data_IF_979285352069
#
_entry.id   IF_979285352069
#
_cell.length_a   1.000
_cell.length_b   1.000
_cell.length_c   1.000
_cell.angle_alpha   90.00
_cell.angle_beta   90.00
_cell.angle_gamma   90.00
#
_symmetry.space_group_name_H-M   'P 1'
#
loop_
_entity.id
_entity.type
_entity.pdbx_description
1 polymer ?
#
# COMPACT_ATOMS: atom_id res chain seq x y z
N UNK A 1 8.68 -3.31 8.67
CA UNK A 1 8.44 -4.07 9.98
C UNK A 1 8.73 -5.33 10.16
N UNK A 2 9.48 -6.29 10.79
CA UNK A 2 10.02 -7.67 11.12
C UNK A 2 8.77 -8.68 10.97
N UNK A 3 7.23 -8.60 10.64
CA UNK A 3 6.27 -9.57 10.53
C UNK A 3 6.16 -10.57 10.09
N UNK A 4 5.84 -11.71 10.64
CA UNK A 4 6.01 -13.24 10.15
C UNK A 4 4.06 -13.37 9.89
N UNK A 5 3.53 -12.30 9.22
CA UNK A 5 2.38 -12.35 9.10
C UNK A 5 2.28 -11.79 7.45
N UNK A 6 1.80 -12.42 6.23
CA UNK A 6 1.79 -11.40 5.24
C UNK A 6 0.05 -11.48 4.90
N UNK A 7 -0.61 -10.32 4.95
CA UNK A 7 -2.00 -10.27 4.75
C UNK A 7 -2.87 -10.60 4.25
N UNK A 8 -2.34 -11.89 2.72
CA UNK A 8 -2.55 -12.28 2.31
C UNK A 8 -3.12 -13.68 2.17
N UNK A 9 -2.16 -14.43 3.46
CA UNK A 9 -3.10 -16.09 3.38
C UNK A 9 -2.26 -16.72 4.82
N UNK A 10 -1.32 -16.14 5.78
CA UNK A 10 -0.46 -16.88 6.62
C UNK A 10 -1.60 -16.57 7.67
N UNK A 11 -2.59 -17.20 8.84
CA UNK A 11 -3.34 -16.95 9.70
C UNK A 11 -2.04 -17.35 11.04
N UNK A 12 -1.56 -18.89 11.03
CA UNK A 12 -0.50 -19.38 11.82
C UNK A 12 0.74 -19.48 11.25
N UNK A 13 2.03 -18.98 11.59
CA UNK A 13 2.97 -19.34 11.69
C UNK A 13 3.67 -20.30 12.96
N UNK A 14 4.45 -21.07 13.02
CA UNK A 14 5.39 -21.72 14.08
C UNK A 14 6.16 -20.81 14.37
N UNK A 15 7.10 -20.56 15.75
CA UNK A 15 7.58 -19.41 15.92
C UNK A 15 9.50 -20.43 15.40
N UNK A 16 9.26 -21.40 16.02
CA UNK A 16 10.73 -22.55 15.29
C UNK A 16 11.02 -21.91 14.04
N UNK A 17 9.62 -22.27 13.28
CA UNK A 17 10.36 -22.34 11.68
C UNK A 17 10.33 -20.92 11.88
N UNK A 18 9.94 -20.20 11.83
CA UNK A 18 10.02 -18.61 11.54
C UNK A 18 11.34 -17.94 11.88
N UNK A 19 11.62 -18.05 12.95
CA UNK A 19 13.26 -18.28 13.70
C UNK A 19 14.13 -18.77 12.70
N UNK A 20 14.11 -19.96 12.35
CA UNK A 20 15.40 -20.61 11.50
C UNK A 20 15.46 -20.47 10.03
N UNK A 21 14.20 -19.78 9.48
CA UNK A 21 14.37 -19.47 8.20
C UNK A 21 14.72 -17.90 8.09
N UNK A 22 15.06 -17.05 9.07
CA UNK A 22 15.70 -16.12 8.97
C UNK A 22 16.77 -15.06 9.60
N UNK A 23 16.95 -16.30 10.53
CA UNK A 23 18.30 -15.99 11.17
C UNK A 23 18.38 -15.14 11.69
N UNK A 24 17.65 -14.33 12.66
CA UNK A 24 17.07 -13.14 13.55
C UNK A 24 18.06 -13.29 14.69
N UNK A 25 18.35 -12.15 15.90
CA UNK A 25 18.10 -11.91 16.94
C UNK A 25 16.63 -12.56 18.27
N UNK A 26 17.18 -13.62 18.21
CA UNK A 26 15.77 -14.73 19.30
C UNK A 26 15.04 -13.86 20.12
N UNK A 27 16.39 -13.04 20.72
CA UNK A 27 15.78 -12.26 21.71
C UNK A 27 14.46 -10.72 21.20
N UNK A 28 15.05 -10.39 20.40
CA UNK A 28 14.40 -8.85 19.81
C UNK A 28 13.10 -9.68 19.01
N UNK A 29 12.54 -10.99 18.41
CA UNK A 29 11.79 -11.46 17.70
C UNK A 29 10.81 -11.77 19.22
N UNK A 30 11.26 -12.19 20.39
CA UNK A 30 10.46 -12.61 21.32
C UNK A 30 10.30 -11.78 21.69
N UNK A 31 10.65 -10.57 22.22
CA UNK A 31 10.26 -8.83 22.37
C UNK A 31 8.88 -8.66 21.87
N UNK A 32 8.83 -8.65 20.50
CA UNK A 32 7.80 -8.48 19.69
C UNK A 32 6.48 -8.85 19.53
N UNK A 33 6.90 -10.61 19.91
CA UNK A 33 5.89 -10.84 19.79
C UNK A 33 4.80 -10.84 21.25
N UNK A 34 5.87 -10.39 22.22
CA UNK A 34 4.85 -9.90 23.84
C UNK A 34 4.22 -8.62 23.09
N UNK A 35 5.04 -8.01 23.02
CA UNK A 35 4.37 -6.48 22.82
C UNK A 35 2.94 -6.92 21.62
N UNK A 36 3.24 -7.46 20.49
CA UNK A 36 1.77 -7.54 19.78
C UNK A 36 0.62 -8.88 20.69
N UNK A 37 1.39 -9.59 21.27
CA UNK A 37 0.38 -10.38 22.18
C UNK A 37 -0.35 -9.30 23.11
N UNK A 38 0.33 -8.41 24.08
CA UNK A 38 -0.63 -7.22 24.38
C UNK A 38 -1.18 -6.67 24.03
N UNK A 39 -1.02 -5.86 22.67
CA UNK A 39 -1.58 -5.36 22.11
C UNK A 39 -3.01 -6.08 21.30
N UNK A 40 -3.17 -6.93 21.45
CA UNK A 40 -4.28 -8.70 21.00
C UNK A 40 -4.19 -7.93 19.26
N UNK A 41 -3.09 -8.25 19.35
CA UNK A 41 -2.98 -8.50 17.23
C UNK A 41 -2.51 -10.00 16.91
N UNK A 42 -2.05 -10.45 18.21
CA UNK A 42 -1.50 -11.75 18.05
C UNK A 42 -2.28 -12.59 19.05
N UNK A 43 -2.56 -14.24 18.86
CA UNK A 43 -2.89 -14.98 19.60
C UNK A 43 -2.16 -16.39 20.17
N UNK A 44 -1.43 -16.94 20.66
CA UNK A 44 -0.41 -18.02 20.72
C UNK A 44 -1.00 -18.59 21.26
N UNK A 45 -0.59 -19.83 20.80
CA UNK A 45 -1.25 -21.69 21.06
C UNK A 45 0.24 -22.75 21.30
N UNK A 46 0.10 -23.79 22.05
CA UNK A 46 0.65 -24.67 22.20
C UNK A 46 0.49 -25.75 21.08
N UNK A 47 0.78 -25.86 19.54
CA UNK A 47 0.74 -27.04 18.74
C UNK A 47 1.95 -28.08 19.14
N UNK A 48 1.63 -28.78 20.08
CA UNK A 48 2.62 -29.88 20.27
C UNK A 48 3.97 -29.30 20.94
N UNK A 49 4.82 -29.69 20.12
CA UNK A 49 6.26 -29.06 20.81
C UNK A 49 6.82 -27.31 20.68
N UNK A 50 6.11 -27.01 19.93
CA UNK A 50 5.93 -25.76 18.97
C UNK A 50 4.52 -24.20 19.70
N UNK A 51 4.83 -22.94 19.94
CA UNK A 51 4.74 -22.17 19.94
C UNK A 51 3.83 -21.65 18.78
N UNK A 52 2.51 -21.56 18.18
CA UNK A 52 1.77 -21.23 17.16
C UNK A 52 1.44 -19.68 17.43
N UNK A 53 1.85 -18.88 16.16
CA UNK A 53 1.47 -17.66 16.29
C UNK A 53 -0.12 -16.95 15.69
N UNK A 54 -0.93 -16.97 15.85
CA UNK A 54 -2.18 -16.56 15.12
C UNK A 54 -2.36 -15.21 14.98
N UNK A 55 -2.94 -14.58 14.13
CA UNK A 55 -3.52 -13.33 13.83
C UNK A 55 -4.80 -12.93 14.18
N UNK A 56 -5.21 -12.16 15.23
CA UNK A 56 -6.53 -11.89 15.52
C UNK A 56 -7.01 -10.82 13.99
N UNK A 57 -7.91 -10.64 14.13
CA UNK A 57 -9.19 -9.83 12.98
C UNK A 57 -8.10 -8.23 13.45
N UNK A 58 -8.14 -8.01 14.66
CA UNK A 58 -7.35 -6.35 15.05
C UNK A 58 -5.68 -6.17 14.81
N UNK A 59 -5.23 -8.13 14.38
CA UNK A 59 -4.06 -7.87 14.26
C UNK A 59 -3.75 -7.48 12.47
N UNK A 60 -4.82 -8.08 11.93
CA UNK A 60 -5.02 -7.97 10.50
C UNK A 60 -5.53 -6.63 9.78
N UNK A 61 -6.33 -5.90 10.79
CA UNK A 61 -6.12 -4.52 10.40
C UNK A 61 -5.37 -3.12 10.81
N UNK A 62 -4.28 -4.15 11.47
CA UNK A 62 -3.05 -3.29 12.19
C UNK A 62 -2.15 -3.32 10.87
N UNK A 63 -1.82 -4.37 10.15
CA UNK A 63 -0.87 -4.75 9.37
C UNK A 63 -1.33 -4.26 8.38
N UNK A 64 -3.23 -3.88 7.57
CA UNK A 64 -3.76 -3.53 6.55
C UNK A 64 -2.35 -1.50 6.75
N UNK A 65 -3.39 -1.55 8.24
CA UNK A 65 -2.83 0.11 7.60
C UNK A 65 -1.25 -0.07 8.23
N UNK A 66 -0.37 -0.62 8.89
CA UNK A 66 1.24 -0.37 8.01
C UNK A 66 1.35 -0.89 6.92
N UNK A 67 0.93 -1.34 5.69
CA UNK A 67 0.84 -1.58 4.79
C UNK A 67 1.13 -0.40 3.77
N UNK A 68 -0.40 0.11 4.79
CA UNK A 68 -1.04 1.40 3.82
C UNK A 68 -0.23 2.50 3.81
N UNK A 69 0.52 2.48 5.21
CA UNK A 69 1.56 3.63 5.75
C UNK A 69 2.94 3.34 5.12
N UNK A 70 2.92 2.49 4.53
CA UNK A 70 4.48 1.96 4.04
C UNK A 70 5.04 2.30 2.57
N UNK A 71 3.35 2.06 2.03
CA UNK A 71 3.75 2.88 0.38
C UNK A 71 4.10 4.05 0.41
N UNK A 72 4.33 4.63 0.21
CA UNK A 72 4.59 5.69 -0.22
C UNK A 72 5.23 5.66 -1.63
N UNK A 73 4.96 6.84 -2.88
CA UNK A 73 5.90 7.01 -3.80
C UNK A 73 6.55 7.86 -3.86
N UNK A 74 8.06 7.22 -4.61
CA UNK A 74 8.80 8.47 -4.43
C UNK A 74 9.08 9.45 -5.51
N UNK A 75 9.20 10.26 -4.50
CA UNK A 75 9.38 11.52 -5.37
C UNK A 75 10.58 11.44 -6.20
N UNK A 76 10.61 11.43 -7.71
CA UNK A 76 11.91 11.63 -8.74
C UNK A 76 12.66 13.15 -8.57
N UNK A 77 13.46 13.14 -8.33
CA UNK A 77 14.37 14.92 -8.73
C UNK A 77 13.43 15.81 -9.60
N UNK A 78 12.80 15.22 -10.65
CA UNK A 78 12.33 16.19 -11.42
C UNK A 78 11.09 15.53 -12.05
N UNK A 79 9.84 15.85 -12.59
CA UNK A 79 9.43 15.42 -13.22
C UNK A 79 9.48 15.45 -14.71
N UNK A 80 9.10 14.09 -15.69
CA UNK A 80 9.31 13.44 -16.76
C UNK A 80 8.01 14.15 -18.04
N UNK A 81 7.59 15.19 -17.40
CA UNK A 81 6.54 15.68 -18.00
C UNK A 81 5.08 14.83 -18.27
N UNK A 82 4.91 13.82 -17.76
CA UNK A 82 4.11 13.09 -17.98
C UNK A 82 2.64 12.49 -17.23
N UNK A 83 1.49 11.85 -16.67
CA UNK A 83 0.83 11.97 -16.81
C UNK A 83 0.73 10.39 -16.48
N UNK A 84 0.55 9.96 -15.09
CA UNK A 84 -0.02 8.09 -14.59
C UNK A 84 -1.32 8.41 -14.15
N UNK A 85 -2.07 8.22 -15.38
CA UNK A 85 -3.78 7.83 -15.07
C UNK A 85 -3.52 6.35 -14.74
N UNK A 86 -4.28 6.32 -13.26
CA UNK A 86 -4.52 5.09 -12.84
C UNK A 86 -6.52 5.13 -13.14
N UNK A 87 -6.79 3.87 -14.05
CA UNK A 87 -8.52 3.85 -14.40
C UNK A 87 -8.88 2.35 -13.76
N UNK A 88 -9.86 2.21 -13.40
CA UNK A 88 -10.44 1.17 -12.81
C UNK A 88 -11.98 0.59 -13.21
N UNK A 89 -12.09 -0.52 -13.31
CA UNK A 89 -13.44 -1.18 -13.14
C UNK A 89 -13.38 -2.17 -12.56
N UNK A 90 -14.08 -2.04 -11.25
CA UNK A 90 -14.25 -2.87 -9.77
C UNK A 90 -15.82 -2.97 -9.69
N UNK A 91 -16.11 -4.62 -9.53
CA UNK A 91 -17.31 -5.33 -9.69
C UNK A 91 -17.76 -4.49 -8.52
N UNK A 92 -19.20 -4.26 -8.29
CA UNK A 92 -19.49 -4.07 -6.78
C UNK A 92 -19.67 -5.45 -6.13
N UNK A 93 -19.38 -6.56 -5.98
CA UNK A 93 -19.00 -7.48 -5.16
C UNK A 93 -17.77 -7.06 -4.17
N UNK A 94 -16.46 -6.58 -4.78
CA UNK A 94 -15.33 -6.10 -4.50
C UNK A 94 -15.38 -4.50 -3.99
N UNK A 95 -16.67 -3.92 -3.83
CA UNK A 95 -17.02 -2.12 -3.03
C UNK A 95 -16.25 -1.65 -2.21
N UNK A 96 -15.86 -2.93 -0.78
CA UNK A 96 -14.75 -2.19 0.05
C UNK A 96 -13.52 -2.51 -0.71
N UNK A 97 -12.64 -2.96 -1.36
CA UNK A 97 -11.71 -2.60 -1.75
C UNK A 97 -11.55 -1.92 -2.72
N UNK A 98 -12.67 -1.45 -3.64
CA UNK A 98 -12.63 -0.18 -4.22
C UNK A 98 -12.56 0.99 -3.83
N UNK A 99 -13.12 1.06 -2.35
CA UNK A 99 -13.10 2.02 -1.46
C UNK A 99 -11.42 2.50 -1.05
N UNK A 100 -11.09 1.38 -0.78
CA UNK A 100 -9.86 1.03 0.10
C UNK A 100 -8.59 1.83 -0.89
N UNK A 101 -9.15 1.44 -2.54
CA UNK A 101 -7.97 1.86 -3.53
C UNK A 101 -8.51 3.62 -3.46
N UNK A 102 -9.30 3.66 -3.51
CA UNK A 102 -9.50 5.56 -3.64
C UNK A 102 -9.14 6.35 -2.77
N UNK A 103 -9.32 5.93 -1.58
CA UNK A 103 -9.09 6.56 -0.02
C UNK A 103 -7.27 6.01 -0.22
N UNK A 104 -6.58 5.10 -0.97
CA UNK A 104 -5.23 5.24 -0.54
C UNK A 104 -4.88 6.25 -1.85
N UNK A 105 -5.60 6.43 -2.95
CA UNK A 105 -5.21 6.98 -4.42
C UNK A 105 -5.26 8.75 -3.72
N UNK A 106 -6.32 8.97 -2.58
CA UNK A 106 -6.58 10.30 -2.34
C UNK A 106 -5.53 10.66 -1.53
N UNK A 107 -5.41 9.50 -0.15
CA UNK A 107 -4.33 9.93 0.82
C UNK A 107 -2.61 10.26 0.05
N UNK A 108 -2.38 9.49 -1.28
CA UNK A 108 -1.39 9.38 -2.09
C UNK A 108 -1.53 11.05 -2.87
N UNK A 109 -2.61 11.86 -2.87
CA UNK A 109 -2.96 12.79 -3.35
C UNK A 109 -2.92 12.68 -4.85
N UNK A 110 -3.51 11.95 -5.31
CA UNK A 110 -3.72 11.89 -6.51
C UNK A 110 -4.91 12.52 -7.03
N UNK A 111 -5.24 13.04 -8.07
CA UNK A 111 -6.06 13.98 -8.40
C UNK A 111 -7.48 12.94 -8.91
N UNK A 112 -8.24 12.90 -8.60
CA UNK A 112 -9.83 12.17 -9.10
C UNK A 112 -9.98 12.97 -10.52
N UNK A 113 -10.24 12.46 -12.01
CA UNK A 113 -10.72 13.83 -12.68
C UNK A 113 -12.22 13.08 -12.69
N UNK A 114 -12.48 11.44 -12.62
CA UNK A 114 -13.92 11.01 -12.53
C UNK A 114 -13.89 10.11 -11.65
N UNK A 115 -15.10 9.52 -11.20
CA UNK A 115 -15.43 8.49 -10.15
C UNK A 115 -14.18 7.05 -10.14
N UNK A 116 -13.76 6.86 -11.31
CA UNK A 116 -12.71 5.47 -11.28
C UNK A 116 -11.55 6.01 -12.01
N UNK A 117 -11.04 7.58 -12.68
CA UNK A 117 -10.22 8.20 -12.97
C UNK A 117 -9.20 9.04 -12.29
N UNK A 118 -7.79 8.33 -11.77
CA UNK A 118 -6.85 9.28 -11.19
C UNK A 118 -5.97 9.34 -11.76
N UNK A 119 -5.43 10.46 -11.48
CA UNK A 119 -4.43 11.12 -12.26
C UNK A 119 -2.75 11.37 -11.27
N UNK A 120 -1.78 11.29 -11.54
CA UNK A 120 -0.44 11.45 -10.73
C UNK A 120 0.71 12.25 -11.92
N UNK A 121 1.28 12.58 -11.52
CA UNK A 121 2.71 13.16 -12.32
C UNK A 121 3.91 12.56 -11.77
N UNK A 122 4.22 11.82 -11.18
CA UNK A 122 5.35 11.06 -11.22
C UNK A 122 5.13 8.73 -11.32
N UNK A 123 6.15 8.79 -11.71
CA UNK A 123 6.29 7.40 -11.96
C UNK A 123 5.77 6.44 -10.44
N UNK A 124 4.76 5.62 -11.07
CA UNK A 124 4.10 5.71 -9.37
C UNK A 124 3.71 3.68 -9.73
N UNK A 125 3.67 3.21 -10.61
CA UNK A 125 3.16 1.95 -11.25
C UNK A 125 3.81 1.06 -10.25
N UNK A 126 4.86 0.39 -9.64
CA UNK A 126 5.08 -0.10 -8.90
C UNK A 126 4.41 -0.18 -7.45
N UNK A 127 4.00 1.11 -6.97
CA UNK A 127 3.29 1.17 -5.88
C UNK A 127 2.00 0.94 -6.02
N UNK A 128 0.90 1.22 -7.38
CA UNK A 128 -0.11 0.79 -7.86
C UNK A 128 -0.27 -0.54 -7.28
N UNK A 129 0.66 -1.20 -8.45
CA UNK A 129 0.96 -2.60 -8.66
C UNK A 129 0.48 -3.31 -7.59
N UNK A 130 1.68 -2.98 -6.00
CA UNK A 130 1.51 -3.49 -4.82
C UNK A 130 0.20 -3.47 -4.26
N UNK A 131 -0.18 -2.29 -4.50
CA UNK A 131 -1.81 -1.95 -3.56
C UNK A 131 -2.88 -2.83 -4.56
N UNK A 132 -2.72 -3.18 -5.85
CA UNK A 132 -3.47 -3.54 -6.61
C UNK A 132 -3.64 -5.18 -5.89
N UNK A 133 -2.48 -5.36 -6.07
CA UNK A 133 -2.17 -6.98 -5.59
C UNK A 133 -2.11 -7.36 -4.70
N UNK A 134 -2.27 -6.47 -3.40
CA UNK A 134 -2.15 -6.97 -1.96
C UNK A 134 -3.85 -6.77 -1.93
N UNK A 135 -4.47 -6.28 -2.36
CA UNK A 135 -6.45 -6.39 -2.43
C UNK A 135 -6.82 -6.83 -3.41
N UNK A 136 -6.34 -7.76 -4.50
CA UNK A 136 -7.28 -8.98 -5.82
C UNK A 136 -7.35 -7.65 -6.17
N UNK A 137 -6.87 -6.71 -6.76
CA UNK A 137 -7.71 -6.06 -7.69
C UNK A 137 -6.99 -5.66 -9.13
N UNK A 138 -5.94 -6.19 -9.42
CA UNK A 138 -4.69 -6.76 -10.21
C UNK A 138 -5.47 -6.55 -11.81
N UNK A 139 -6.84 -7.76 -11.53
CA UNK A 139 -7.40 -7.67 -13.31
C UNK A 139 -8.73 -6.15 -13.33
N UNK A 140 -8.62 -5.44 -12.27
CA UNK A 140 -9.24 -3.67 -12.50
C UNK A 140 -8.92 -3.04 -12.79
N UNK A 141 -7.70 -3.02 -12.67
CA UNK A 141 -6.77 -1.89 -12.62
C UNK A 141 -5.68 -1.30 -13.79
N UNK A 142 -6.06 -0.35 -14.20
CA UNK A 142 -5.04 -0.36 -15.61
C UNK A 142 -4.31 0.90 -15.42
N UNK A 143 -3.51 0.75 -15.71
CA UNK A 143 -2.34 2.16 -15.66
C UNK A 143 -1.76 2.78 -16.90
N UNK A 144 -1.93 4.19 -17.43
CA UNK A 144 -1.67 4.61 -18.75
C UNK A 144 -0.59 5.72 -18.65
N UNK A 145 0.00 5.53 -19.51
CA UNK A 145 1.34 7.23 -19.36
C UNK A 145 0.30 8.07 -20.32
N UNK A 146 0.35 9.11 -19.89
CA UNK A 146 -0.25 10.51 -21.11
C UNK A 146 0.31 11.13 -20.66
N UNK A 147 1.11 11.89 -22.15
CA UNK A 147 1.58 13.46 -22.32
C UNK A 147 0.50 14.13 -22.34
N UNK A 148 -0.13 14.39 -22.21
CA UNK A 148 -1.50 15.49 -22.59
C UNK A 148 -2.60 15.15 -22.45
N UNK A 149 -3.37 15.75 -21.09
CA UNK A 149 -4.77 15.81 -20.54
C UNK A 149 -5.08 17.17 -20.91
N UNK A 150 -6.43 17.62 -21.97
CA UNK A 150 -7.43 18.36 -21.70
C UNK A 150 -7.71 18.50 -20.78
N UNK A 151 -7.11 20.45 -20.20
CA UNK A 151 -7.69 21.18 -19.14
C UNK A 151 -6.33 20.81 -18.01
N UNK A 152 -5.51 20.22 -18.57
CA UNK A 152 -4.43 19.78 -17.44
C UNK A 152 -3.48 21.25 -16.52
N UNK A 153 -4.25 22.32 -16.47
CA UNK A 153 -3.85 23.24 -15.66
C UNK A 153 -4.46 23.34 -14.70
N UNK A 154 -5.61 22.28 -14.36
CA UNK A 154 -6.00 22.50 -12.90
C UNK A 154 -5.43 21.02 -12.26
N UNK A 155 -4.91 20.24 -13.25
CA UNK A 155 -4.39 19.15 -12.13
C UNK A 155 -3.17 20.26 -11.69
N UNK A 156 -2.05 20.90 -12.69
CA UNK A 156 -1.03 21.35 -12.38
C UNK A 156 -1.23 22.49 -11.30
N UNK A 157 -2.25 23.26 -11.06
CA UNK A 157 -2.71 24.00 -9.66
C UNK A 157 -2.37 23.22 -8.55
N UNK A 158 -3.72 22.04 -8.64
CA UNK A 158 -4.21 21.06 -7.26
C UNK A 158 -2.41 20.46 -7.10
N UNK A 159 -1.57 20.07 -7.61
CA UNK A 159 -0.52 19.30 -7.51
C UNK A 159 0.35 20.43 -6.82
N UNK A 160 0.50 21.55 -7.78
CA UNK A 160 1.23 22.89 -6.74
C UNK A 160 0.76 22.88 -5.38
N UNK A 161 -0.49 23.18 -5.12
CA UNK A 161 -1.33 23.29 -3.91
C UNK A 161 -0.77 22.65 -2.83
N UNK A 162 -0.94 20.76 -3.24
CA UNK A 162 -0.31 19.92 -2.39
C UNK A 162 1.00 19.51 -2.39
N UNK A 163 2.04 20.50 -2.51
CA UNK A 163 3.41 20.20 -2.86
C UNK A 163 3.74 18.88 -3.69
N UNK A 164 3.36 18.53 -4.18
CA UNK A 164 3.73 17.74 -4.56
C UNK A 164 4.44 17.55 -5.99
N UNK A 165 3.81 18.55 -7.42
CA UNK A 165 4.95 19.17 -7.73
C UNK A 165 5.83 20.46 -7.57
N UNK A 166 6.73 21.03 -7.69
CA UNK A 166 7.05 22.39 -7.64
C UNK A 166 7.24 22.95 -9.21
N UNK A 167 7.89 24.67 -8.91
CA UNK A 167 7.92 25.49 -10.40
C UNK A 167 9.04 24.81 -11.25
N UNK A 168 9.91 24.55 -10.55
CA UNK A 168 11.10 23.71 -11.15
C UNK A 168 10.69 22.21 -11.66
N UNK A 169 9.66 21.83 -11.54
CA UNK A 169 9.27 20.66 -12.68
C UNK A 169 8.42 20.92 -14.24
N UNK A 170 7.95 22.26 -13.97
CA UNK A 170 7.42 22.78 -14.91
C UNK A 170 8.43 23.90 -16.20
N UNK A 171 9.34 24.18 -15.45
CA UNK A 171 10.41 25.20 -16.42
C UNK A 171 11.07 24.00 -17.13
N UNK A 172 10.63 22.30 -17.85
CA UNK A 172 11.09 21.79 -18.65
C UNK A 172 10.40 21.82 -20.01
N UNK A 173 10.12 22.86 -21.00
CA UNK A 173 9.53 22.84 -21.83
C UNK A 173 10.81 24.16 -22.43
#
# INVERSE_FOLDING_TARGET
MISPFQAQRIYRRSVRNYLRERGYQKSEFLQQVRYWRRQGYINTFLGGRDKLLELTPKGLDYLQDLFLKETAIKRPKRWDGKWRVVIFDIPEKHRSNRNILRERLSRLNFYQIQKSVYVYPFECTNEIAMLCSHFFLTDFVIIMIAEIIQGEEKLVEFFLDKEVLSLTDLDTK
#
